data_IF_554222593431
#
_entry.id   IF_554222593431
#
_cell.length_a   1.000
_cell.length_b   1.000
_cell.length_c   1.000
_cell.angle_alpha   90.00
_cell.angle_beta   90.00
_cell.angle_gamma   90.00
#
_symmetry.space_group_name_H-M   'P 1'
#
loop_
_entity.id
_entity.type
_entity.pdbx_description
1 polymer ?
#
# COMPACT_ATOMS: atom_id res chain seq x y z
N UNK A 1 16.40 -26.89 -11.39
CA UNK A 1 15.60 -25.88 -12.35
C UNK A 1 14.05 -26.56 -12.61
N UNK A 2 13.25 -26.11 -11.89
CA UNK A 2 11.44 -26.32 -11.71
C UNK A 2 11.07 -25.66 -12.79
N UNK A 3 10.15 -26.36 -13.66
CA UNK A 3 9.72 -25.96 -15.11
C UNK A 3 8.29 -25.65 -14.86
N UNK A 4 8.37 -24.64 -14.07
CA UNK A 4 6.99 -24.24 -14.04
C UNK A 4 6.01 -24.01 -15.46
N UNK A 5 5.27 -25.50 -15.97
CA UNK A 5 5.04 -25.54 -17.01
C UNK A 5 3.82 -24.96 -16.33
N UNK A 6 2.78 -24.16 -17.83
CA UNK A 6 1.29 -23.85 -17.22
C UNK A 6 1.12 -24.34 -18.44
N UNK A 7 0.53 -25.41 -17.49
CA UNK A 7 -0.18 -26.89 -17.44
C UNK A 7 -1.50 -26.49 -16.66
N UNK A 8 -2.05 -25.54 -17.22
CA UNK A 8 -3.75 -25.45 -16.55
C UNK A 8 -4.91 -26.35 -17.33
N UNK A 9 -5.15 -27.62 -16.84
CA UNK A 9 -6.13 -28.44 -17.36
C UNK A 9 -7.84 -27.51 -17.89
N UNK A 10 -7.77 -26.77 -17.14
CA UNK A 10 -8.91 -26.01 -17.62
C UNK A 10 -8.95 -24.96 -18.63
N UNK A 11 -7.36 -24.50 -19.14
CA UNK A 11 -7.34 -23.81 -20.19
C UNK A 11 -8.20 -23.90 -21.51
N UNK A 12 -8.97 -23.13 -21.93
CA UNK A 12 -9.52 -23.07 -23.21
C UNK A 12 -8.53 -22.63 -24.41
N UNK A 13 -7.73 -21.91 -24.06
CA UNK A 13 -6.24 -21.60 -25.10
C UNK A 13 -5.01 -22.31 -24.75
N UNK A 14 -4.60 -23.28 -24.74
CA UNK A 14 -3.23 -23.79 -24.17
C UNK A 14 -2.14 -23.36 -25.44
N UNK A 15 -0.92 -23.06 -24.36
CA UNK A 15 -0.71 -23.31 -22.80
C UNK A 15 -1.37 -22.28 -22.31
N UNK A 16 -1.38 -22.94 -21.07
CA UNK A 16 -2.41 -21.68 -19.91
C UNK A 16 -0.79 -21.25 -19.28
N UNK A 17 -1.39 -20.15 -18.60
CA UNK A 17 -0.29 -19.36 -17.37
C UNK A 17 0.30 -19.97 -16.62
N UNK A 18 1.22 -19.97 -16.62
CA UNK A 18 2.31 -20.54 -15.70
C UNK A 18 1.81 -20.01 -14.22
N UNK A 19 2.26 -20.43 -12.76
CA UNK A 19 1.83 -19.83 -11.98
C UNK A 19 2.85 -18.47 -12.01
N UNK A 20 4.19 -18.23 -11.90
CA UNK A 20 4.47 -17.08 -11.88
C UNK A 20 4.13 -16.21 -12.69
N UNK A 21 3.55 -16.27 -14.06
CA UNK A 21 2.18 -15.67 -14.43
C UNK A 21 1.07 -15.05 -14.14
N UNK A 22 0.47 -15.66 -13.40
CA UNK A 22 -0.71 -15.62 -12.74
C UNK A 22 -0.25 -14.77 -11.77
N UNK A 23 1.01 -14.68 -10.89
CA UNK A 23 1.15 -13.82 -9.76
C UNK A 23 1.60 -12.87 -10.28
N UNK A 24 2.27 -12.49 -11.65
CA UNK A 24 2.57 -11.49 -11.79
C UNK A 24 1.66 -10.38 -12.47
N UNK A 25 1.21 -10.99 -13.07
CA UNK A 25 -0.60 -10.57 -13.50
C UNK A 25 -1.88 -10.51 -12.87
N UNK A 26 -1.83 -11.10 -11.56
CA UNK A 26 -2.43 -10.58 -10.17
C UNK A 26 -1.81 -9.14 -9.89
N UNK A 27 -0.80 -8.98 -9.50
CA UNK A 27 0.06 -7.27 -9.06
C UNK A 27 0.08 -6.69 -9.69
N UNK A 28 -0.31 -7.23 -11.74
CA UNK A 28 -0.50 -5.92 -12.25
C UNK A 28 0.59 -5.90 -13.35
N UNK A 29 1.60 -6.74 -13.37
CA UNK A 29 2.49 -6.90 -13.81
C UNK A 29 1.77 -7.53 -15.50
N UNK A 30 1.40 -7.23 -16.92
CA UNK A 30 0.93 -7.42 -17.69
C UNK A 30 1.85 -7.29 -18.44
N UNK A 31 1.98 -8.32 -19.74
CA UNK A 31 2.69 -8.00 -21.08
C UNK A 31 1.03 -8.12 -22.17
N UNK A 32 1.66 -7.65 -23.29
CA UNK A 32 0.71 -8.03 -24.19
C UNK A 32 0.22 -9.69 -24.59
N UNK A 33 1.10 -10.57 -23.97
CA UNK A 33 0.45 -12.31 -24.01
C UNK A 33 -0.50 -12.37 -23.07
N UNK A 34 0.05 -12.31 -22.02
CA UNK A 34 -0.75 -12.67 -21.24
C UNK A 34 -1.99 -11.55 -21.49
N UNK A 35 -2.49 -10.13 -21.41
CA UNK A 35 -3.50 -10.11 -21.52
C UNK A 35 -4.36 -10.24 -22.67
N UNK A 36 -3.80 -10.55 -23.92
CA UNK A 36 -4.34 -11.45 -24.89
C UNK A 36 -4.53 -12.56 -24.55
N UNK A 37 -4.51 -13.71 -24.05
CA UNK A 37 -4.83 -14.36 -22.99
C UNK A 37 -6.06 -14.66 -21.96
N UNK A 38 -6.03 -13.57 -21.03
CA UNK A 38 -6.98 -13.48 -20.28
C UNK A 38 -7.85 -12.62 -21.11
N UNK A 39 -8.03 -11.70 -21.79
CA UNK A 39 -9.38 -11.90 -22.74
C UNK A 39 -9.59 -13.03 -23.81
N UNK A 40 -9.35 -14.20 -23.69
CA UNK A 40 -9.13 -15.17 -24.71
C UNK A 40 -10.01 -16.20 -23.34
N UNK A 41 -9.39 -16.16 -22.59
CA UNK A 41 -9.51 -17.61 -21.91
C UNK A 41 -10.40 -17.33 -19.97
N UNK A 42 -11.59 -17.24 -19.86
CA UNK A 42 -12.15 -16.91 -18.42
C UNK A 42 -11.83 -18.04 -17.52
N UNK A 43 -10.66 -19.25 -17.62
CA UNK A 43 -10.45 -19.77 -16.46
C UNK A 43 -9.24 -19.56 -16.21
N UNK A 44 -8.47 -18.96 -17.00
CA UNK A 44 -7.25 -18.35 -16.38
C UNK A 44 -6.95 -16.96 -16.11
N UNK A 45 -8.32 -15.86 -16.94
CA UNK A 45 -8.64 -15.08 -15.53
C UNK A 45 -9.58 -15.04 -14.58
N UNK A 46 -10.17 -16.49 -14.28
CA UNK A 46 -10.78 -16.66 -13.33
C UNK A 46 -9.43 -16.82 -11.64
N UNK A 47 -8.50 -17.60 -12.16
CA UNK A 47 -7.11 -17.57 -11.51
C UNK A 47 -6.65 -16.20 -10.78
N UNK A 48 -6.34 -15.76 -12.09
CA UNK A 48 -5.52 -14.35 -11.82
C UNK A 48 -6.80 -13.69 -10.84
N UNK A 49 -8.13 -13.32 -10.87
CA UNK A 49 -8.81 -12.90 -10.11
C UNK A 49 -8.69 -13.28 -8.63
N UNK A 50 -8.55 -14.54 -8.33
CA UNK A 50 -8.74 -15.61 -6.92
C UNK A 50 -7.58 -15.09 -6.54
N UNK A 51 -6.51 -15.06 -7.07
CA UNK A 51 -4.79 -14.75 -6.54
C UNK A 51 -4.76 -13.21 -6.35
N UNK A 52 -5.60 -12.36 -6.82
CA UNK A 52 -5.62 -10.55 -6.64
C UNK A 52 -6.68 -10.82 -5.31
N UNK A 53 -7.57 -11.91 -5.10
CA UNK A 53 -8.47 -11.48 -3.87
C UNK A 53 -7.42 -11.69 -3.27
N UNK A 54 -7.13 -13.32 -3.42
CA UNK A 54 -6.61 -13.77 -1.68
C UNK A 54 -4.97 -12.53 -1.59
N UNK A 55 -4.23 -12.66 -2.53
CA UNK A 55 -3.31 -11.29 -2.59
C UNK A 55 -3.78 -10.10 -1.29
N UNK A 56 -5.11 -9.67 -1.88
CA UNK A 56 -5.83 -8.67 -1.18
C UNK A 56 -6.01 -8.87 0.45
N UNK A 57 -6.33 -9.87 0.57
CA UNK A 57 -6.99 -10.50 2.23
C UNK A 57 -5.48 -11.07 2.85
N UNK A 58 -4.42 -11.41 2.28
CA UNK A 58 -3.21 -11.20 3.12
C UNK A 58 -2.58 -9.94 3.48
N UNK A 59 -2.89 -8.62 2.69
CA UNK A 59 -2.20 -7.69 2.58
C UNK A 59 -3.34 -6.69 3.55
N UNK A 60 -4.43 -7.19 3.72
CA UNK A 60 -5.14 -6.52 4.45
C UNK A 60 -5.09 -7.27 6.20
N UNK A 61 -4.66 -8.39 6.09
CA UNK A 61 -4.26 -9.58 7.71
C UNK A 61 -2.95 -8.75 8.12
N UNK A 62 -2.01 -8.99 7.60
CA UNK A 62 -0.75 -8.21 7.93
C UNK A 62 -0.70 -6.99 7.58
N UNK A 63 -1.73 -6.31 7.25
CA UNK A 63 -1.48 -4.55 7.35
C UNK A 63 -0.79 -4.53 8.67
N UNK A 64 0.20 -3.20 8.48
CA UNK A 64 0.96 -2.98 9.87
C UNK A 64 1.65 -3.96 10.13
N UNK A 65 2.20 -5.28 9.45
CA UNK A 65 3.25 -6.18 10.22
C UNK A 65 4.85 -5.67 9.08
N UNK A 66 4.23 -4.92 8.30
CA UNK A 66 5.89 -4.92 7.62
C UNK A 66 5.77 -3.01 6.91
N UNK A 67 4.23 -2.62 7.54
CA UNK A 67 3.82 -1.12 7.17
C UNK A 67 4.87 0.12 8.60
N UNK A 68 5.42 0.75 8.32
CA UNK A 68 5.84 1.85 8.94
C UNK A 68 4.64 1.88 9.97
N UNK A 69 4.96 2.74 11.14
CA UNK A 69 4.18 3.24 12.28
C UNK A 69 3.50 4.33 11.56
N UNK A 70 1.86 4.83 12.35
CA UNK A 70 1.25 6.26 11.88
C UNK A 70 2.17 7.22 11.93
N UNK A 71 2.75 7.50 13.43
CA UNK A 71 3.44 8.39 13.87
C UNK A 71 5.02 8.51 12.57
N UNK A 72 5.59 7.44 11.94
CA UNK A 72 6.50 7.67 11.00
C UNK A 72 6.28 8.34 10.00
N UNK A 73 5.15 8.02 9.40
CA UNK A 73 4.53 8.67 8.15
C UNK A 73 3.99 9.72 8.30
N UNK A 74 3.70 10.50 9.26
CA UNK A 74 3.43 11.86 9.97
C UNK A 74 4.65 13.11 9.88
N UNK A 75 5.82 12.32 10.62
CA UNK A 75 7.41 12.65 10.69
C UNK A 75 7.67 12.65 8.97
N UNK A 76 7.59 11.82 8.38
CA UNK A 76 7.58 11.74 6.90
C UNK A 76 6.99 13.31 5.99
N UNK A 77 5.89 13.13 6.24
CA UNK A 77 4.72 14.17 5.65
C UNK A 77 5.12 15.27 6.16
N UNK A 78 5.93 15.90 7.43
CA UNK A 78 6.40 16.87 8.15
C UNK A 78 8.01 16.65 7.54
N UNK A 79 8.38 16.00 7.16
CA UNK A 79 10.06 16.76 6.43
C UNK A 79 11.14 16.53 7.83
N UNK A 80 10.34 15.44 9.09
CA UNK A 80 11.40 15.34 10.01
C UNK A 80 12.75 14.25 10.59
N UNK A 81 12.00 13.23 9.46
CA UNK A 81 12.99 11.97 9.00
C UNK A 81 13.95 12.28 8.53
N UNK A 82 15.13 11.49 8.74
CA UNK A 82 16.72 11.50 7.98
C UNK A 82 16.18 10.95 6.76
N UNK A 83 17.02 11.72 6.05
CA UNK A 83 16.99 11.44 4.26
C UNK A 83 17.26 9.85 3.95
N UNK A 84 17.97 9.20 4.20
CA UNK A 84 17.90 8.08 4.18
C UNK A 84 16.77 7.16 5.17
N UNK A 85 15.73 7.31 6.07
CA UNK A 85 14.59 7.04 6.38
C UNK A 85 13.52 6.91 5.26
N UNK A 86 13.83 8.57 4.96
CA UNK A 86 12.64 9.43 3.79
C UNK A 86 12.49 8.25 2.34
N UNK A 87 14.26 7.82 1.79
CA UNK A 87 13.84 6.18 0.66
C UNK A 87 13.30 5.49 1.20
N UNK A 88 13.51 5.00 2.34
CA UNK A 88 12.44 3.60 2.57
C UNK A 88 11.48 3.49 2.76
N UNK A 89 10.93 4.98 3.33
CA UNK A 89 9.19 5.19 3.63
C UNK A 89 8.66 5.50 1.78
N UNK A 90 9.60 6.08 1.06
CA UNK A 90 9.14 6.73 0.09
C UNK A 90 9.08 4.88 -1.08
N UNK A 91 9.94 4.63 -0.78
CA UNK A 91 10.11 3.11 -1.56
C UNK A 91 8.72 2.40 -1.18
N UNK A 92 8.34 2.55 0.38
CA UNK A 92 7.22 1.45 0.88
C UNK A 92 6.08 1.66 0.15
N UNK A 93 6.01 3.28 0.59
CA UNK A 93 4.42 3.97 -0.33
C UNK A 93 4.46 4.08 -1.58
N UNK A 94 5.33 3.72 -2.35
CA UNK A 94 4.83 3.05 -3.93
C UNK A 94 4.76 1.42 -3.71
N UNK A 95 5.14 1.23 -3.39
CA UNK A 95 4.38 -0.61 -3.23
C UNK A 95 3.31 -0.99 -2.16
N UNK A 96 3.45 0.02 -1.19
CA UNK A 96 1.95 -0.03 -0.40
C UNK A 96 0.95 0.55 -0.71
N UNK A 97 -0.65 0.39 -1.40
CA UNK A 97 -1.17 1.14 -1.66
C UNK A 97 -2.13 1.57 -0.09
N UNK A 98 -1.76 1.27 0.76
CA UNK A 98 -2.38 1.54 2.22
C UNK A 98 -2.11 2.62 2.79
N UNK A 99 -0.34 2.55 2.92
CA UNK A 99 0.45 3.56 3.13
C UNK A 99 0.30 5.25 2.21
N UNK A 100 0.09 4.76 1.09
CA UNK A 100 -0.03 5.28 -0.03
C UNK A 100 -1.35 6.25 0.11
N UNK A 101 -2.37 5.85 0.51
CA UNK A 101 -2.98 5.86 0.64
C UNK A 101 -4.17 6.91 1.93
N UNK A 102 -2.95 6.53 3.04
CA UNK A 102 -2.83 7.50 4.51
C UNK A 102 -2.08 8.06 4.03
N UNK A 103 -0.93 8.64 3.83
CA UNK A 103 -0.32 9.95 3.03
C UNK A 103 -0.67 10.46 2.61
N UNK A 104 -1.42 10.09 1.67
CA UNK A 104 -2.65 11.35 0.83
C UNK A 104 -3.42 11.62 1.47
N UNK A 105 -4.31 10.58 2.59
CA UNK A 105 -5.11 11.63 3.22
C UNK A 105 -4.29 12.36 4.10
N UNK A 106 -3.27 12.34 4.89
CA UNK A 106 -2.76 13.17 5.88
C UNK A 106 -2.36 14.47 5.27
N UNK A 107 -1.43 14.37 3.56
CA UNK A 107 -1.29 15.62 2.97
C UNK A 107 -2.79 16.47 2.69
N UNK A 108 -3.76 15.90 2.34
CA UNK A 108 -4.94 16.28 1.67
C UNK A 108 -5.37 17.11 3.22
N UNK A 109 -4.98 17.11 4.12
CA UNK A 109 -5.74 17.84 5.57
C UNK A 109 -4.75 19.06 5.71
N UNK A 110 -5.47 20.06 4.89
CA UNK A 110 -4.24 21.23 4.95
C UNK A 110 -4.59 21.74 6.94
N UNK A 111 -3.55 22.08 7.37
CA UNK A 111 -3.09 22.33 8.90
C UNK A 111 -4.59 23.28 9.14
N UNK A 112 -4.90 22.74 10.10
CA UNK A 112 -6.15 23.61 10.76
C UNK A 112 -5.80 24.90 11.25
N UNK A 113 -5.94 25.81 11.53
CA UNK A 113 -5.50 27.06 11.64
C UNK A 113 -5.66 26.95 13.24
N UNK A 114 -4.14 26.93 13.56
CA UNK A 114 -3.79 27.05 15.39
C UNK A 114 -5.34 28.00 15.95
N UNK A 115 -6.26 27.26 16.20
CA UNK A 115 -7.31 28.21 16.93
C UNK A 115 -8.04 27.58 18.28
N UNK A 116 -6.84 26.06 18.05
CA UNK A 116 -7.74 25.10 19.62
C UNK A 116 -6.08 25.53 20.44
N UNK A 117 -5.20 26.34 20.20
CA UNK A 117 -4.44 26.60 21.74
C UNK A 117 -4.62 27.26 22.69
N UNK A 118 -4.98 26.66 23.68
CA UNK A 118 -5.57 27.47 24.90
C UNK A 118 -4.62 28.76 25.18
N UNK A 119 -5.30 30.20 24.98
CA UNK A 119 -4.44 31.26 25.28
C UNK A 119 -4.32 31.11 26.56
N UNK A 120 -3.08 30.46 26.48
CA UNK A 120 -2.05 30.97 28.25
C UNK A 120 -2.45 31.77 28.65
N UNK A 121 -3.42 31.73 29.68
CA UNK A 121 -3.48 33.08 30.68
C UNK A 121 -2.15 33.08 31.55
N UNK A 122 -0.88 33.48 31.60
CA UNK A 122 -0.18 33.84 32.23
C UNK A 122 -0.53 33.39 34.10
N UNK A 123 -0.81 32.14 34.73
CA UNK A 123 -1.08 31.81 35.79
C UNK A 123 -0.10 32.29 37.33
N UNK A 124 0.19 33.87 36.99
CA UNK A 124 1.41 34.40 37.86
C UNK A 124 0.83 35.74 37.71
N UNK A 125 -0.24 35.97 38.55
CA UNK A 125 -0.10 37.71 39.36
C UNK A 125 -1.22 37.20 40.58
N UNK A 126 -1.50 36.74 41.39
CA UNK A 126 -1.76 37.69 42.97
C UNK A 126 -0.75 37.49 43.74
N UNK A 127 0.29 37.72 43.97
CA UNK A 127 1.19 38.08 45.08
C UNK A 127 0.18 38.54 46.82
N UNK A 128 0.63 37.50 47.33
CA UNK A 128 0.68 37.48 48.79
C UNK A 128 0.10 39.57 48.84
N UNK A 129 -1.24 39.28 49.91
CA UNK A 129 -1.48 40.67 50.47
C UNK A 129 -1.64 39.73 52.10
N UNK A 130 -1.26 40.72 53.01
CA UNK A 130 -0.95 40.35 54.43
C UNK A 130 -2.49 40.30 55.35
#
# INVERSE_FOLDING_TARGET
MMIDEGRDEGCVAPPGLSNTQVVAAADGEIDEQIRTHLQQCPHCAARVREMRRFQKRLRRQLYRLFCPSTDLLVDYCQGLIDPHQHALITHHIATCPYCAREVALMESLDPLPDRLAPRSEPFFALRNIR
#
